data_IF_975330548218
#
_entry.id   IF_975330548218
#
_cell.length_a   1.000
_cell.length_b   1.000
_cell.length_c   1.000
_cell.angle_alpha   90.00
_cell.angle_beta   90.00
_cell.angle_gamma   90.00
#
_symmetry.space_group_name_H-M   'P 1'
#
loop_
_entity.id
_entity.type
_entity.pdbx_description
1 polymer ?
#
# COMPACT_ATOMS: atom_id res chain seq x y z
N UNK A 1 13.54 -9.91 -18.34
CA UNK A 1 11.85 -9.00 -18.07
C UNK A 1 11.19 -10.02 -16.99
N UNK A 2 11.24 -8.97 -15.98
CA UNK A 2 10.06 -9.47 -14.56
C UNK A 2 8.95 -9.16 -14.78
N UNK A 3 8.46 -9.58 -15.67
CA UNK A 3 6.91 -10.02 -16.23
C UNK A 3 6.36 -10.94 -15.11
N UNK A 4 4.98 -10.61 -14.00
CA UNK A 4 4.43 -11.77 -13.49
C UNK A 4 3.67 -12.26 -14.50
N UNK A 5 3.22 -13.66 -14.36
CA UNK A 5 2.37 -14.23 -14.64
C UNK A 5 1.05 -13.91 -14.36
N UNK A 6 0.01 -14.05 -14.81
CA UNK A 6 -1.66 -13.65 -13.82
C UNK A 6 -1.44 -14.88 -13.15
N UNK A 7 -0.88 -15.96 -13.66
CA UNK A 7 -1.25 -17.35 -12.89
C UNK A 7 -0.54 -17.64 -11.58
N UNK A 8 0.10 -17.25 -11.65
CA UNK A 8 1.06 -16.87 -10.05
C UNK A 8 0.31 -16.10 -9.11
N UNK A 9 -0.77 -15.66 -9.19
CA UNK A 9 -1.41 -14.71 -7.92
C UNK A 9 -2.80 -15.61 -7.99
N UNK A 10 -2.74 -16.72 -7.16
CA UNK A 10 -4.15 -17.23 -6.62
C UNK A 10 -4.55 -16.48 -5.65
N UNK A 11 -5.54 -15.43 -6.44
CA UNK A 11 -6.46 -14.75 -5.38
C UNK A 11 -7.64 -14.70 -6.08
N UNK A 12 -8.78 -14.96 -5.66
CA UNK A 12 -9.94 -14.72 -6.98
C UNK A 12 -10.52 -12.99 -7.15
N UNK A 13 -10.53 -12.58 -7.81
CA UNK A 13 -11.12 -11.43 -8.34
C UNK A 13 -9.82 -10.02 -8.10
N UNK A 14 -8.62 -10.97 -8.01
CA UNK A 14 -7.92 -9.76 -7.37
C UNK A 14 -7.82 -8.51 -9.33
N UNK A 15 -8.50 -8.85 -10.47
CA UNK A 15 -7.44 -7.99 -10.95
C UNK A 15 -8.94 -6.95 -10.80
N UNK A 16 -10.23 -6.74 -10.08
CA UNK A 16 -11.18 -5.62 -9.82
C UNK A 16 -10.11 -4.41 -9.18
N UNK A 17 -8.87 -4.81 -8.14
CA UNK A 17 -8.31 -4.25 -6.84
C UNK A 17 -7.14 -4.11 -8.35
N UNK A 18 -6.63 -3.90 -9.09
CA UNK A 18 -6.21 -3.70 -10.04
C UNK A 18 -5.77 -2.70 -11.17
N UNK A 19 -5.40 -1.37 -11.21
CA UNK A 19 -5.73 -0.40 -12.11
C UNK A 19 -5.42 -0.81 -13.62
N UNK A 20 -3.86 -1.53 -13.77
CA UNK A 20 -3.50 -1.85 -14.71
C UNK A 20 -3.44 -3.35 -14.93
N UNK A 21 -4.19 -4.24 -15.86
CA UNK A 21 -4.38 -5.78 -15.72
C UNK A 21 -3.18 -6.24 -16.04
N UNK A 22 -2.28 -5.82 -16.39
CA UNK A 22 -0.90 -6.72 -16.77
C UNK A 22 0.34 -5.68 -15.94
N UNK A 23 -0.14 -5.13 -15.04
CA UNK A 23 0.88 -4.65 -14.09
C UNK A 23 0.35 -5.53 -12.61
N UNK A 24 0.97 -6.33 -12.33
CA UNK A 24 0.64 -7.01 -11.23
C UNK A 24 1.90 -7.04 -10.22
N UNK A 25 1.49 -7.40 -8.70
CA UNK A 25 2.86 -7.16 -7.68
C UNK A 25 2.97 -8.35 -8.34
N UNK A 26 4.75 -8.85 -7.44
CA UNK A 26 5.50 -9.72 -7.71
C UNK A 26 4.93 -10.83 -6.37
N UNK A 27 4.65 -11.66 -6.46
CA UNK A 27 4.47 -12.65 -5.12
C UNK A 27 5.18 -12.76 -4.15
N UNK A 28 6.83 -12.69 -4.29
CA UNK A 28 7.61 -12.88 -3.71
C UNK A 28 7.81 -11.47 -2.71
N UNK A 29 7.45 -10.67 -2.99
CA UNK A 29 7.79 -9.31 -2.32
C UNK A 29 6.30 -8.06 -2.26
N UNK A 30 5.21 -8.95 -2.57
CA UNK A 30 4.06 -8.34 -2.35
C UNK A 30 3.78 -7.87 -0.92
N UNK A 31 2.68 -6.57 -0.74
CA UNK A 31 2.33 -6.55 0.54
C UNK A 31 0.72 -7.42 0.85
N UNK A 32 1.23 -8.02 1.89
CA UNK A 32 -0.60 -8.64 2.56
C UNK A 32 -1.19 -7.56 3.21
N UNK A 33 -2.41 -7.61 3.26
CA UNK A 33 -3.39 -6.61 3.79
C UNK A 33 -3.51 -7.28 5.23
N UNK A 34 -3.76 -6.87 6.28
CA UNK A 34 -3.91 -7.36 7.77
C UNK A 34 -5.03 -7.01 8.36
N UNK A 35 -6.37 -7.32 7.81
CA UNK A 35 -7.81 -6.15 8.38
C UNK A 35 -7.64 -7.03 9.77
N UNK A 36 -8.67 -6.67 10.59
CA UNK A 36 -8.80 -6.97 11.54
C UNK A 36 -10.26 -8.29 11.27
N UNK A 37 -10.80 -8.36 10.60
CA UNK A 37 -11.49 -9.27 10.28
C UNK A 37 -11.49 -9.78 8.61
N UNK A 38 -10.62 -11.06 8.41
CA UNK A 38 -10.89 -11.42 7.88
C UNK A 38 -11.78 -12.01 6.81
N UNK A 39 -12.90 -11.55 6.18
CA UNK A 39 -13.49 -12.03 5.40
C UNK A 39 -13.93 -12.54 4.11
N UNK A 40 -12.93 -12.11 3.26
CA UNK A 40 -12.48 -12.90 2.32
C UNK A 40 -11.06 -12.76 1.59
N UNK A 41 -10.26 -13.66 0.53
CA UNK A 41 -8.73 -13.68 0.39
C UNK A 41 -8.57 -12.43 -0.35
N UNK A 42 -9.46 -11.72 -0.98
CA UNK A 42 -9.76 -10.73 -1.78
C UNK A 42 -9.18 -9.50 -0.37
N UNK A 43 -9.83 -9.60 0.31
CA UNK A 43 -9.44 -8.22 1.43
C UNK A 43 -8.12 -8.21 2.24
N UNK A 44 -7.27 -9.58 1.92
CA UNK A 44 -5.76 -9.16 1.98
C UNK A 44 -4.64 -8.60 0.83
N UNK A 45 -5.46 -8.41 -0.12
CA UNK A 45 -4.86 -7.63 -1.55
C UNK A 45 -4.92 -6.69 -1.67
N UNK A 46 -3.54 -6.13 -2.02
CA UNK A 46 -3.28 -4.83 -2.39
C UNK A 46 -2.18 -4.92 -3.53
N UNK A 47 -2.51 -3.95 -4.75
CA UNK A 47 -1.48 -4.01 -6.20
C UNK A 47 -0.24 -2.73 -5.14
N UNK A 48 0.91 -4.42 -4.27
CA UNK A 48 1.84 -3.22 -3.65
C UNK A 48 3.33 -3.94 -3.40
N UNK A 49 4.13 -4.21 -3.60
CA UNK A 49 5.19 -4.77 -3.48
C UNK A 49 6.17 -3.42 -2.72
N UNK A 50 6.86 -4.37 -1.55
CA UNK A 50 8.19 -3.75 -0.85
C UNK A 50 9.68 -4.13 -1.84
N UNK A 51 9.82 -2.99 -1.58
CA UNK A 51 11.78 -2.51 -2.27
C UNK A 51 12.45 -2.08 -1.15
N UNK A 52 13.37 -2.99 -1.50
CA UNK A 52 15.25 -2.67 -0.78
C UNK A 52 15.55 -1.50 -0.84
N UNK A 53 16.05 -0.89 0.34
CA UNK A 53 16.65 0.17 0.07
C UNK A 53 18.27 0.08 -0.04
N UNK A 54 18.85 1.55 -0.16
CA UNK A 54 20.25 1.63 0.00
C UNK A 54 21.03 0.21 0.54
N UNK A 55 21.65 -0.34 0.43
CA UNK A 55 23.19 -1.50 1.03
C UNK A 55 21.88 -2.92 1.77
N UNK A 56 20.63 -2.99 0.91
CA UNK A 56 20.11 -3.98 1.15
C UNK A 56 19.00 -4.36 2.31
N UNK A 57 18.73 -2.93 2.98
CA UNK A 57 18.08 -2.31 3.60
C UNK A 57 16.41 -2.99 3.08
N UNK A 58 15.83 -4.57 4.03
CA UNK A 58 15.24 -4.73 3.63
C UNK A 58 13.70 -3.59 3.78
N UNK A 59 12.20 -3.85 3.15
CA UNK A 59 11.16 -3.42 3.27
C UNK A 59 11.17 -1.68 3.74
N UNK A 60 12.36 -1.25 2.98
CA UNK A 60 12.86 0.24 3.13
C UNK A 60 12.04 1.46 2.22
N UNK A 61 11.28 0.50 1.16
CA UNK A 61 10.19 1.45 0.45
C UNK A 61 8.92 0.11 0.07
N UNK A 62 7.49 0.62 -0.06
CA UNK A 62 6.82 -0.09 -0.73
C UNK A 62 6.27 0.80 -1.93
N UNK A 63 7.11 0.28 -2.95
CA UNK A 63 5.95 1.04 -4.16
C UNK A 63 4.32 0.28 -4.37
N UNK A 64 3.49 1.02 -4.80
CA UNK A 64 2.06 0.96 -5.09
C UNK A 64 1.27 1.82 -6.33
N UNK A 65 0.43 1.12 -6.56
CA UNK A 65 -0.56 1.97 -7.84
C UNK A 65 -1.01 3.16 -6.75
N UNK A 66 -1.64 4.04 -7.89
CA UNK A 66 -2.50 4.70 -7.53
C UNK A 66 -3.58 4.45 -6.72
N UNK A 67 -4.14 4.54 -5.44
CA UNK A 67 -5.40 4.40 -5.26
C UNK A 67 -7.10 4.64 -6.17
N UNK A 68 -7.45 3.18 -6.63
CA UNK A 68 -8.86 3.19 -7.45
C UNK A 68 -9.60 4.02 -6.30
N UNK A 69 -11.18 4.07 -6.96
CA UNK A 69 -12.03 4.30 -5.79
C UNK A 69 -12.59 3.23 -4.78
N UNK A 70 -12.36 1.95 -5.43
CA UNK A 70 -12.67 0.81 -4.79
C UNK A 70 -11.56 0.17 -3.46
N UNK A 71 -10.57 0.67 -3.79
CA UNK A 71 -9.13 0.30 -3.06
C UNK A 71 -8.70 1.72 -2.05
N UNK A 72 -9.25 2.70 -1.86
CA UNK A 72 -8.80 3.99 -0.63
C UNK A 72 -8.45 3.23 0.44
N UNK A 73 -9.56 2.34 0.50
CA UNK A 73 -9.76 2.03 2.57
C UNK A 73 -8.23 0.97 2.15
N UNK A 74 -8.08 -0.01 1.56
CA UNK A 74 -7.05 -1.07 1.52
C UNK A 74 -5.43 -0.31 1.34
N UNK A 75 -5.67 1.12 1.10
CA UNK A 75 -4.41 2.14 0.63
C UNK A 75 -4.38 2.37 1.88
N UNK A 76 -5.38 3.01 2.88
CA UNK A 76 -4.70 3.75 4.04
C UNK A 76 -5.02 2.18 5.47
N UNK A 77 -5.51 1.08 4.96
CA UNK A 77 -5.00 -0.17 5.98
C UNK A 77 -3.64 -0.71 5.61
N UNK A 78 -3.41 -0.33 4.07
CA UNK A 78 -1.84 -0.75 3.75
C UNK A 78 -0.83 0.70 4.87
N UNK A 79 -0.49 1.96 4.93
CA UNK A 79 -0.17 2.50 5.78
C UNK A 79 -0.48 2.73 6.95
N UNK A 80 -1.20 2.51 7.55
CA UNK A 80 -1.54 2.34 8.97
C UNK A 80 -0.79 0.55 9.23
N UNK A 81 -1.27 -0.28 8.21
CA UNK A 81 -0.54 -1.42 9.38
C UNK A 81 1.19 -1.47 9.49
N UNK A 82 1.99 -0.86 8.08
CA UNK A 82 3.31 -0.35 8.05
C UNK A 82 3.79 0.75 8.19
N UNK A 83 2.97 1.46 8.81
CA UNK A 83 3.81 3.12 10.10
C UNK A 83 4.41 3.36 9.39
N UNK A 84 3.90 3.97 8.03
CA UNK A 84 4.28 4.52 7.08
C UNK A 84 4.18 5.96 7.20
N UNK A 85 5.23 7.06 7.65
CA UNK A 85 5.16 8.42 8.11
C UNK A 85 5.43 9.13 6.63
N UNK A 86 5.71 8.79 5.36
CA UNK A 86 5.74 9.73 4.33
C UNK A 86 5.28 8.79 3.23
N UNK A 87 4.83 9.81 2.83
CA UNK A 87 3.57 9.35 1.02
C UNK A 87 4.34 10.23 0.36
N UNK A 88 4.93 9.83 -1.00
CA UNK A 88 5.71 10.40 -2.12
C UNK A 88 4.76 9.94 -3.09
N UNK A 89 3.89 10.71 -3.65
CA UNK A 89 3.23 11.02 -4.83
C UNK A 89 3.45 11.47 -5.86
N UNK A 90 4.12 10.46 -7.16
CA UNK A 90 5.09 11.27 -8.34
C UNK A 90 3.82 11.50 -9.46
N UNK A 91 2.65 11.83 -9.45
CA UNK A 91 1.76 12.07 -10.73
C UNK A 91 0.91 13.04 -10.06
N UNK A 92 0.61 14.05 -11.16
CA UNK A 92 -1.11 14.76 -11.56
C UNK A 92 -2.07 14.26 -11.06
N UNK A 93 -3.02 14.48 -10.56
CA UNK A 93 -4.30 14.22 -10.33
C UNK A 93 -5.11 14.22 -11.88
N UNK A 94 -4.59 14.96 -12.98
CA UNK A 94 -5.25 15.34 -14.56
C UNK A 94 -3.91 15.62 -15.01
N UNK A 95 -3.79 14.74 -16.16
CA UNK A 95 -2.71 15.02 -17.46
C UNK A 95 -3.75 15.66 -17.98
N UNK A 96 -3.74 16.73 -19.08
CA UNK A 96 -4.26 17.77 -19.98
C UNK A 96 -4.59 16.19 -20.62
N UNK A 97 -5.47 16.13 -21.66
CA UNK A 97 -5.99 15.31 -22.77
C UNK A 97 -6.67 14.16 -22.91
N UNK A 98 -6.76 13.34 -21.85
CA UNK A 98 -7.94 12.41 -21.15
C UNK A 98 -8.79 12.26 -20.23
N UNK A 99 -10.39 12.50 -21.19
CA UNK A 99 -11.34 12.53 -20.03
C UNK A 99 -11.52 11.33 -19.42
N UNK A 100 -10.64 10.98 -18.41
CA UNK A 100 -10.74 9.65 -17.48
C UNK A 100 -9.96 10.19 -16.34
N UNK A 101 -10.75 9.08 -15.51
CA UNK A 101 -9.28 8.96 -13.98
C UNK A 101 -8.85 8.07 -14.18
N UNK A 102 -7.62 8.03 -14.95
CA UNK A 102 -7.20 7.41 -15.76
C UNK A 102 -6.18 7.07 -16.21
N UNK A 103 -5.14 7.90 -16.36
CA UNK A 103 -3.78 8.08 -16.30
C UNK A 103 -3.03 8.68 -15.43
N UNK A 104 -3.07 8.25 -14.10
CA UNK A 104 -2.29 8.43 -12.90
C UNK A 104 -1.49 7.03 -13.28
N UNK A 105 -0.37 7.22 -14.06
CA UNK A 105 0.97 6.10 -13.99
C UNK A 105 1.61 6.43 -12.63
N UNK A 106 1.10 5.84 -11.33
CA UNK A 106 1.34 5.55 -9.86
C UNK A 106 2.06 4.71 -9.45
N UNK A 107 2.76 5.41 -9.41
CA UNK A 107 4.35 4.55 -8.55
C UNK A 107 4.29 6.05 -7.47
N UNK A 108 3.11 5.26 -6.16
CA UNK A 108 3.15 5.91 -4.93
C UNK A 108 4.20 5.46 -4.46
N UNK A 109 5.38 6.09 -3.45
CA UNK A 109 6.01 5.48 -3.01
C UNK A 109 5.98 5.72 -1.39
N UNK A 110 5.72 4.64 -0.77
CA UNK A 110 5.92 4.90 0.77
C UNK A 110 7.09 4.52 1.44
N UNK A 111 7.29 5.06 2.11
CA UNK A 111 8.75 5.31 3.20
C UNK A 111 8.17 4.15 4.41
N UNK A 112 8.94 2.69 4.30
CA UNK A 112 8.43 2.17 5.50
C UNK A 112 9.30 1.90 6.42
N UNK A 113 9.33 2.92 7.93
CA UNK A 113 10.38 2.61 8.95
C UNK A 113 10.15 1.26 9.40
N UNK A 114 10.12 0.15 9.34
CA UNK A 114 10.36 -0.64 10.34
C UNK A 114 12.00 -1.46 10.43
N UNK A 115 13.06 -0.80 11.57
CA UNK A 115 14.20 -1.44 12.36
C UNK A 115 13.15 -1.21 13.55
N UNK A 116 13.15 -2.11 14.24
CA UNK A 116 12.06 -2.93 15.53
C UNK A 116 12.65 -1.73 16.52
N UNK A 117 12.09 -1.90 17.88
CA UNK A 117 11.83 -1.26 19.18
C UNK A 117 12.22 0.32 19.56
N UNK A 118 10.94 0.57 19.73
CA UNK A 118 11.20 1.81 20.40
C UNK A 118 10.86 3.20 19.55
N UNK A 119 9.44 3.09 19.21
CA UNK A 119 8.96 4.76 19.79
C UNK A 119 9.45 5.03 21.31
N UNK A 120 10.18 5.47 21.69
CA UNK A 120 10.39 6.62 22.91
C UNK A 120 9.02 7.23 22.90
N UNK A 121 8.05 7.41 23.12
CA UNK A 121 7.00 8.17 23.94
C UNK A 121 7.76 9.01 24.49
N UNK A 122 7.88 9.67 24.33
CA UNK A 122 8.51 11.51 24.99
C UNK A 122 8.34 11.53 26.10
N UNK A 123 6.86 10.96 26.54
CA UNK A 123 6.39 10.83 28.16
C UNK A 123 5.81 9.80 28.25
N UNK A 124 5.81 9.03 29.28
CA UNK A 124 4.95 7.78 30.09
C UNK A 124 3.92 8.56 30.60
N UNK A 125 2.73 8.60 31.16
CA UNK A 125 1.84 9.11 31.82
C UNK A 125 1.51 10.68 31.28
N UNK A 126 -0.03 10.56 30.32
CA UNK A 126 -0.23 11.40 30.59
C UNK A 126 -1.97 10.61 30.30
N UNK A 127 -3.33 10.65 31.46
CA UNK A 127 -4.13 9.93 31.17
C UNK A 127 -5.48 10.95 30.75
N UNK A 128 -5.09 11.56 30.11
CA UNK A 128 -5.99 12.38 29.22
C UNK A 128 -6.15 12.41 27.88
N UNK A 129 -5.87 11.05 27.49
CA UNK A 129 -5.79 11.09 25.75
C UNK A 129 -6.97 9.99 25.54
N UNK A 130 -8.44 10.74 26.08
CA UNK A 130 -9.82 10.39 25.76
C UNK A 130 -10.45 10.63 24.38
N UNK A 131 -10.17 10.82 23.62
CA UNK A 131 -11.30 11.38 22.04
C UNK A 131 -10.41 9.96 21.15
N UNK A 132 -11.49 9.31 20.95
CA UNK A 132 -12.73 9.31 20.02
C UNK A 132 -12.40 9.18 18.47
N UNK A 133 -12.46 8.10 18.07
CA UNK A 133 -12.65 8.06 16.44
C UNK A 133 -14.12 8.70 15.75
N UNK A 134 -13.71 9.47 14.75
CA UNK A 134 -15.13 9.98 14.06
C UNK A 134 -15.39 8.69 12.59
N UNK A 135 -16.24 8.40 12.83
CA UNK A 135 -16.48 7.68 11.56
C UNK A 135 -16.18 8.18 10.03
#
# INVERSE_FOLDING_TARGET
>A
MNFVDPKEIDIPRHGTKNRYKTILPNPLSRVCLRPKNVTDSLSTYINANYIRGYSGKEKAFIATQGPMINTVDDFWQMVWQEDSPVIVMITKLKEKNESSLGSCLTATWLLCPREGSHIVCPHPCDPSCSYMMPF
#
